data_IF_382640739497
#
_entry.id   IF_382640739497
#
_cell.length_a   1.000
_cell.length_b   1.000
_cell.length_c   1.000
_cell.angle_alpha   90.00
_cell.angle_beta   90.00
_cell.angle_gamma   90.00
#
_symmetry.space_group_name_H-M   'P 1'
#
loop_
_entity.id
_entity.type
_entity.pdbx_description
1 polymer ?
#
# COMPACT_ATOMS: atom_id res chain seq x y z
N UNK A 1 -1.57 21.85 2.78
CA UNK A 1 -1.10 20.33 2.21
C UNK A 1 -0.72 19.34 3.28
N UNK A 2 -1.40 18.46 3.28
CA UNK A 2 -1.55 17.28 4.30
C UNK A 2 -0.24 16.30 4.28
N UNK A 3 0.16 15.97 5.51
CA UNK A 3 1.26 14.79 4.67
C UNK A 3 0.95 13.70 4.79
N UNK A 4 -0.20 13.01 4.46
CA UNK A 4 -0.96 12.42 3.98
C UNK A 4 -0.61 11.85 2.24
N UNK A 5 -0.46 13.09 1.98
CA UNK A 5 -0.58 12.66 0.35
C UNK A 5 0.89 12.06 -0.66
N UNK A 6 1.00 10.74 -0.07
CA UNK A 6 1.57 9.70 -0.86
C UNK A 6 1.70 9.80 -2.50
N UNK A 7 1.78 10.25 -2.84
CA UNK A 7 2.23 9.79 -4.99
C UNK A 7 2.82 8.20 -4.67
N UNK A 8 1.98 7.78 -6.26
CA UNK A 8 2.80 6.82 -6.56
C UNK A 8 4.59 6.90 -6.59
N UNK A 9 4.65 8.03 -7.32
CA UNK A 9 6.28 9.08 -7.72
C UNK A 9 6.71 9.06 -5.94
N UNK A 10 6.39 9.30 -4.91
CA UNK A 10 6.96 9.57 -3.63
C UNK A 10 6.78 7.85 -3.33
N UNK A 11 6.38 7.39 -3.22
CA UNK A 11 6.06 5.69 -2.48
C UNK A 11 6.77 4.99 -3.64
N UNK A 12 7.43 5.18 -4.08
CA UNK A 12 8.82 4.59 -4.98
C UNK A 12 10.07 4.80 -4.69
N UNK A 13 9.84 5.94 -4.70
CA UNK A 13 11.05 6.89 -3.99
C UNK A 13 11.33 6.34 -2.39
N UNK A 14 10.13 6.49 -1.57
CA UNK A 14 10.48 5.91 0.07
C UNK A 14 10.84 4.66 -0.16
N UNK A 15 10.06 3.65 -1.00
CA UNK A 15 10.22 2.32 -0.55
C UNK A 15 10.68 1.49 -1.88
N UNK A 16 10.98 1.85 -2.57
CA UNK A 16 11.44 1.39 -3.76
C UNK A 16 10.27 0.77 -5.33
N UNK A 17 10.46 0.53 -5.80
CA UNK A 17 9.58 -0.90 -6.23
C UNK A 17 9.12 -1.76 -5.57
N UNK A 18 7.74 -2.29 -5.64
CA UNK A 18 7.35 -3.49 -5.07
C UNK A 18 7.62 -4.75 -5.55
N UNK A 19 7.17 -6.07 -4.26
CA UNK A 19 7.89 -6.95 -5.07
C UNK A 19 6.56 -7.35 -5.41
N UNK A 20 5.53 -7.09 -5.34
CA UNK A 20 4.39 -7.51 -5.70
C UNK A 20 3.56 -6.16 -6.07
N UNK A 21 2.67 -6.14 -7.13
CA UNK A 21 1.79 -5.34 -7.83
C UNK A 21 0.56 -5.95 -7.88
N UNK A 22 -0.72 -5.72 -7.86
CA UNK A 22 -2.33 -6.29 -7.66
C UNK A 22 -3.11 -4.99 -8.13
N UNK A 23 -3.46 -5.31 -9.16
CA UNK A 23 -4.47 -4.54 -9.98
C UNK A 23 -3.15 -3.32 -10.70
N UNK A 24 -4.32 -2.16 -10.66
CA UNK A 24 -3.36 -0.79 -11.65
C UNK A 24 -4.14 0.51 -11.53
N UNK A 25 -3.75 1.54 -11.56
CA UNK A 25 -4.53 2.88 -11.75
C UNK A 25 -5.61 2.69 -12.61
N UNK A 26 -5.78 2.09 -13.45
CA UNK A 26 -6.56 2.09 -14.23
C UNK A 26 -7.72 0.65 -14.41
N UNK A 27 -7.54 -0.11 -13.30
CA UNK A 27 -8.36 -1.08 -13.14
C UNK A 27 -9.89 -0.83 -12.36
N UNK A 28 -10.82 -1.23 -13.50
CA UNK A 28 -12.23 -1.00 -13.01
C UNK A 28 -12.53 -1.64 -11.63
N UNK A 29 -11.99 -2.64 -11.55
CA UNK A 29 -12.40 -3.27 -10.23
C UNK A 29 -12.26 -2.66 -8.88
N UNK A 30 -12.78 -1.78 -7.70
CA UNK A 30 -12.90 -1.40 -6.64
C UNK A 30 -13.14 -2.70 -5.52
N UNK A 31 -12.06 -3.20 -4.58
CA UNK A 31 -12.10 -4.15 -3.43
C UNK A 31 -12.16 -3.29 -2.79
N UNK A 32 -12.52 -4.21 -1.41
CA UNK A 32 -11.88 -3.98 -0.05
C UNK A 32 -11.54 -4.81 1.06
N UNK A 33 -10.41 -4.50 1.63
CA UNK A 33 -9.71 -5.08 2.19
C UNK A 33 -9.11 -3.92 3.81
N UNK A 34 -9.15 -4.86 4.58
CA UNK A 34 -8.64 -4.04 5.91
C UNK A 34 -9.14 -2.35 6.63
N UNK A 35 -11.07 -3.04 5.89
CA UNK A 35 -11.56 -1.31 6.05
C UNK A 35 -11.06 -0.66 4.74
N UNK A 36 -10.41 -0.94 3.42
CA UNK A 36 -10.18 0.69 2.88
C UNK A 36 -10.25 -0.49 1.31
N UNK A 37 -10.69 0.81 0.40
CA UNK A 37 -11.38 0.33 -0.93
C UNK A 37 -10.03 1.00 -1.58
N UNK A 38 -9.72 -0.26 -2.31
CA UNK A 38 -8.89 -0.23 -3.49
C UNK A 38 -9.10 -0.52 -4.64
N UNK A 39 -8.18 -0.52 -5.81
CA UNK A 39 -7.57 -1.06 -7.22
C UNK A 39 -6.51 -1.18 -7.75
N UNK A 40 -5.86 -1.05 -6.84
CA UNK A 40 -4.60 -1.13 -7.00
C UNK A 40 -3.41 -1.18 -5.37
N UNK A 41 -3.02 -2.40 -5.59
CA UNK A 41 -2.19 -2.94 -3.87
C UNK A 41 -0.60 -3.15 -4.39
N UNK A 42 0.16 -2.27 -4.06
CA UNK A 42 2.08 -2.74 -3.93
C UNK A 42 2.03 -3.40 -2.49
N UNK A 43 2.94 -4.63 -2.70
CA UNK A 43 3.03 -5.83 -1.36
C UNK A 43 5.17 -5.59 -1.57
N UNK A 44 5.38 -4.90 -0.44
CA UNK A 44 6.86 -5.14 -0.52
C UNK A 44 6.96 -5.94 0.63
N UNK A 45 7.41 -7.44 0.47
CA UNK A 45 8.81 -8.35 1.23
C UNK A 45 9.34 -7.46 2.10
N UNK A 46 9.72 -7.86 3.71
CA UNK A 46 10.57 -7.29 4.63
C UNK A 46 11.31 -8.28 4.84
N UNK A 47 12.87 -7.57 5.10
CA UNK A 47 13.51 -8.74 5.52
C UNK A 47 13.60 -9.37 7.27
N UNK A 48 12.99 -8.85 7.75
CA UNK A 48 12.42 -9.52 9.37
C UNK A 48 11.40 -10.62 9.23
N UNK A 49 11.21 -10.89 8.14
CA UNK A 49 9.59 -11.23 7.83
C UNK A 49 8.80 -10.02 7.69
N UNK A 50 7.07 -10.85 7.68
CA UNK A 50 5.67 -9.58 7.25
C UNK A 50 6.25 -9.19 6.07
N UNK A 51 5.36 -7.58 5.88
CA UNK A 51 5.17 -7.19 4.59
C UNK A 51 4.71 -5.98 4.56
N UNK A 52 5.08 -5.09 4.13
CA UNK A 52 4.30 -3.90 4.00
C UNK A 52 3.70 -3.59 2.79
N UNK A 53 2.13 -2.92 3.08
CA UNK A 53 1.09 -3.03 2.14
C UNK A 53 0.63 -1.70 1.82
N UNK A 54 0.77 -1.21 0.26
CA UNK A 54 0.39 0.20 0.19
C UNK A 54 -1.17 0.02 -0.89
N UNK A 55 -2.18 0.57 -0.15
CA UNK A 55 -3.30 0.11 -1.13
C UNK A 55 -3.39 1.51 -1.80
N UNK A 56 -3.85 1.96 -2.75
CA UNK A 56 -3.96 2.88 -4.35
C UNK A 56 -5.52 3.00 -4.50
N UNK A 57 -6.04 4.08 -4.42
CA UNK A 57 -7.65 4.10 -5.38
C UNK A 57 -7.34 4.79 -6.25
N UNK A 58 -6.84 4.79 -7.39
CA UNK A 58 -6.45 5.42 -8.60
C UNK A 58 -5.34 6.16 -8.03
N UNK A 59 -5.29 7.67 -8.16
CA UNK A 59 -4.30 8.18 -7.58
C UNK A 59 -3.86 8.48 -6.47
N UNK A 60 -5.06 8.11 -5.71
CA UNK A 60 -4.59 8.53 -3.87
C UNK A 60 -4.53 6.74 -3.06
N UNK A 61 -3.30 7.24 -1.91
CA UNK A 61 -3.20 6.81 -1.41
C UNK A 61 -3.92 6.47 -0.25
N UNK A 62 -5.21 4.72 -0.23
CA UNK A 62 -5.64 4.89 0.84
C UNK A 62 -5.50 4.00 1.50
N UNK A 63 -3.58 3.91 2.20
CA UNK A 63 -3.15 3.43 3.64
C UNK A 63 -2.00 2.65 3.41
N UNK A 64 -1.46 2.85 4.34
CA UNK A 64 -0.40 1.98 4.10
C UNK A 64 -0.09 1.00 5.29
N UNK A 65 0.11 -0.56 5.20
CA UNK A 65 -0.38 -0.75 6.41
C UNK A 65 1.36 -1.81 6.61
N UNK A 66 1.44 -2.39 7.88
CA UNK A 66 2.60 -3.04 8.13
C UNK A 66 2.17 -4.30 8.70
N UNK A 67 2.23 -5.64 8.30
CA UNK A 67 1.97 -6.90 8.72
C UNK A 67 3.36 -7.61 9.25
N UNK A 68 2.95 -7.75 10.50
CA UNK A 68 4.11 -8.40 10.92
C UNK A 68 4.34 -9.72 10.81
N UNK A 69 5.22 -10.40 11.03
CA UNK A 69 5.63 -12.12 10.76
C UNK A 69 4.54 -12.84 11.58
N UNK A 70 3.95 -12.56 12.90
CA UNK A 70 3.09 -13.34 13.30
C UNK A 70 1.76 -12.75 12.95
N UNK A 71 1.12 -12.29 12.01
CA UNK A 71 0.06 -11.98 11.14
C UNK A 71 -0.38 -10.74 11.74
N UNK A 72 -0.04 -10.24 12.80
CA UNK A 72 -0.56 -9.00 13.43
C UNK A 72 -0.56 -7.55 12.10
N UNK A 73 -1.30 -6.37 11.69
CA UNK A 73 -1.29 -5.99 11.17
C UNK A 73 -1.69 -4.45 11.83
N UNK A 74 -0.57 -3.29 11.43
CA UNK A 74 -0.73 -1.77 12.15
C UNK A 74 -1.10 -0.88 10.68
N UNK A 75 -1.70 0.16 10.78
CA UNK A 75 -1.38 0.97 9.95
C UNK A 75 -0.80 2.00 10.35
N UNK A 76 0.02 2.06 8.86
CA UNK A 76 1.39 2.94 9.24
C UNK A 76 0.74 4.58 9.10
N UNK A 77 1.45 5.20 10.24
CA UNK A 77 1.47 6.73 9.95
C UNK A 77 2.10 7.58 8.87
N UNK A 78 1.80 8.41 8.26
CA UNK A 78 2.96 9.10 7.22
C UNK A 78 2.55 10.19 7.67
#
# INVERSE_FOLDING_TARGET
MTASELTHALARERFGLPDEQIGNVNDPRTREENGVRWNEKWIYRRHEGGKRIVYWHRYDCRGVFVESPDGSLQRESL
#
